data_IF_726802955467
#
_entry.id   IF_726802955467
#
_cell.length_a   1.000
_cell.length_b   1.000
_cell.length_c   1.000
_cell.angle_alpha   90.00
_cell.angle_beta   90.00
_cell.angle_gamma   90.00
#
_symmetry.space_group_name_H-M   'P 1'
#
loop_
_entity.id
_entity.type
_entity.pdbx_description
1 polymer ?
#
# COMPACT_ATOMS: atom_id res chain seq x y z
N UNK A 1 -28.04 -27.37 70.87
CA UNK A 1 -29.75 -27.04 71.12
C UNK A 1 -30.74 -27.36 70.10
N UNK A 2 -30.71 -28.56 69.76
CA UNK A 2 -32.32 -28.99 69.96
C UNK A 2 -33.59 -27.98 69.55
N UNK A 3 -34.35 -27.80 68.85
CA UNK A 3 -35.24 -29.09 68.74
C UNK A 3 -36.13 -28.99 67.24
N UNK A 4 -36.24 -29.94 66.63
CA UNK A 4 -37.23 -31.13 66.04
C UNK A 4 -38.70 -30.12 65.37
N UNK A 5 -38.91 -30.62 64.20
CA UNK A 5 -40.16 -31.48 63.72
C UNK A 5 -41.39 -31.49 64.11
N UNK A 6 -42.19 -31.44 62.93
CA UNK A 6 -43.73 -32.22 63.02
C UNK A 6 -44.47 -32.36 61.41
N UNK A 7 -44.14 -33.94 60.99
CA UNK A 7 -45.59 -33.67 60.08
C UNK A 7 -46.82 -33.55 60.63
N UNK A 8 -47.88 -32.96 59.91
CA UNK A 8 -49.03 -34.34 60.05
C UNK A 8 -49.55 -33.96 58.44
N UNK A 9 -49.78 -35.27 58.07
CA UNK A 9 -50.67 -36.09 57.45
C UNK A 9 -52.42 -35.68 57.68
N UNK A 10 -53.44 -35.66 56.30
CA UNK A 10 -54.47 -35.89 56.26
C UNK A 10 -55.49 -36.05 54.65
N UNK A 11 -55.00 -36.58 54.35
CA UNK A 11 -56.17 -37.52 53.36
C UNK A 11 -57.75 -37.33 53.11
N UNK A 12 -57.77 -37.52 51.85
CA UNK A 12 -59.58 -38.04 51.12
C UNK A 12 -60.13 -36.47 50.95
N UNK A 13 -60.78 -36.07 49.85
CA UNK A 13 -62.36 -36.57 49.34
C UNK A 13 -61.84 -36.65 47.72
N UNK A 14 -62.73 -37.74 47.22
CA UNK A 14 -63.20 -37.65 45.82
C UNK A 14 -64.23 -36.59 45.67
N UNK A 15 -64.39 -35.92 44.37
CA UNK A 15 -65.60 -35.76 43.54
C UNK A 15 -65.18 -35.88 42.14
N UNK A 16 -65.47 -36.56 41.85
CA UNK A 16 -65.58 -36.69 40.08
C UNK A 16 -66.74 -35.42 39.27
N UNK A 17 -66.34 -34.72 38.49
CA UNK A 17 -67.19 -33.90 37.82
C UNK A 17 -66.79 -34.12 36.59
N UNK A 18 -67.27 -34.76 35.84
CA UNK A 18 -66.90 -34.32 33.87
C UNK A 18 -67.39 -33.29 33.35
N UNK A 19 -66.47 -32.36 33.01
CA UNK A 19 -66.74 -31.13 32.30
C UNK A 19 -65.78 -31.40 30.87
N UNK A 20 -66.66 -31.63 29.67
CA UNK A 20 -66.47 -31.82 28.56
C UNK A 20 -65.37 -30.70 27.95
N UNK A 21 -64.10 -30.74 28.02
CA UNK A 21 -63.53 -29.32 27.18
C UNK A 21 -63.57 -29.47 25.82
N UNK A 22 -64.07 -28.99 24.61
CA UNK A 22 -64.11 -28.81 23.69
C UNK A 22 -63.02 -28.04 23.41
N UNK A 23 -61.74 -28.50 22.56
CA UNK A 23 -60.35 -28.00 22.46
C UNK A 23 -60.98 -27.83 21.09
N UNK A 24 -60.95 -26.23 20.75
CA UNK A 24 -61.25 -25.79 19.19
C UNK A 24 -59.45 -25.53 19.09
N UNK A 25 -58.63 -26.56 18.07
CA UNK A 25 -57.56 -26.05 17.52
C UNK A 25 -57.95 -25.27 16.51
N UNK A 26 -57.15 -24.07 17.00
CA UNK A 26 -56.87 -23.05 15.57
C UNK A 26 -55.54 -23.67 15.47
N UNK A 27 -56.01 -23.83 14.06
CA UNK A 27 -54.71 -24.42 13.27
C UNK A 27 -54.41 -22.48 12.73
N UNK A 28 -53.47 -21.93 13.09
CA UNK A 28 -52.38 -21.05 13.06
C UNK A 28 -51.60 -21.50 11.41
N UNK A 29 -51.91 -21.34 10.56
CA UNK A 29 -51.38 -21.49 9.43
C UNK A 29 -51.00 -20.76 9.25
N UNK A 30 -49.43 -20.69 9.57
CA UNK A 30 -47.85 -19.36 9.24
C UNK A 30 -47.96 -19.80 7.93
N UNK A 31 -48.39 -18.81 7.11
CA UNK A 31 -47.95 -19.13 5.60
C UNK A 31 -46.29 -17.95 5.77
N UNK A 32 -45.66 -19.04 5.44
CA UNK A 32 -44.12 -18.68 4.96
C UNK A 32 -44.17 -18.29 3.94
N UNK A 33 -44.31 -17.07 3.20
CA UNK A 33 -43.92 -16.03 2.59
C UNK A 33 -42.71 -16.59 1.82
N UNK A 34 -42.59 -17.21 0.68
CA UNK A 34 -41.43 -17.68 0.04
C UNK A 34 -40.41 -16.39 0.31
N UNK A 35 -39.45 -16.07 1.16
CA UNK A 35 -38.49 -15.08 1.00
C UNK A 35 -38.11 -15.31 -0.61
N UNK A 36 -38.62 -14.20 -1.61
CA UNK A 36 -38.05 -14.40 -3.08
C UNK A 36 -36.54 -13.75 -2.48
N UNK A 37 -35.71 -14.89 -2.55
CA UNK A 37 -33.97 -14.31 -2.38
C UNK A 37 -33.97 -13.62 -4.01
N UNK A 38 -34.33 -12.62 -3.85
CA UNK A 38 -34.27 -11.88 -4.67
C UNK A 38 -32.36 -12.33 -5.59
N UNK A 39 -31.91 -12.97 -6.34
CA UNK A 39 -31.18 -13.12 -6.94
C UNK A 39 -30.24 -11.79 -6.98
N UNK A 40 -29.48 -11.50 -6.56
CA UNK A 40 -28.95 -10.18 -6.47
C UNK A 40 -28.02 -9.91 -7.31
N UNK A 41 -28.10 -9.69 -8.93
CA UNK A 41 -27.62 -9.68 -10.25
C UNK A 41 -26.04 -9.19 -9.99
N UNK A 42 -25.31 -9.94 -10.45
CA UNK A 42 -23.69 -10.06 -10.00
C UNK A 42 -23.64 -8.65 -10.94
N UNK A 43 -23.06 -7.65 -9.40
CA UNK A 43 -22.56 -6.49 -10.06
C UNK A 43 -21.60 -6.14 -11.28
N UNK A 44 -22.46 -5.33 -12.59
CA UNK A 44 -21.63 -5.54 -14.11
C UNK A 44 -20.40 -4.98 -13.91
N UNK A 45 -19.14 -5.84 -13.73
CA UNK A 45 -17.51 -5.21 -14.14
C UNK A 45 -17.70 -4.07 -15.31
N UNK A 46 -17.33 -2.78 -14.69
CA UNK A 46 -17.00 -1.99 -16.30
C UNK A 46 -15.72 -1.73 -16.07
N UNK A 47 -15.07 -1.32 -17.23
CA UNK A 47 -13.52 -1.03 -18.01
C UNK A 47 -13.83 0.43 -17.58
N UNK A 48 -13.13 0.92 -16.67
CA UNK A 48 -12.29 2.54 -16.52
C UNK A 48 -11.23 2.49 -17.05
N UNK A 49 -10.98 3.42 -18.54
CA UNK A 49 -10.07 4.04 -18.59
C UNK A 49 -9.25 5.84 -18.36
N UNK A 50 -8.52 5.89 -17.58
CA UNK A 50 -7.89 7.55 -17.69
C UNK A 50 -6.32 7.41 -18.37
N UNK A 51 -6.64 8.93 -19.08
CA UNK A 51 -4.85 8.78 -19.89
C UNK A 51 -3.94 10.34 -19.22
N UNK A 52 -2.91 9.94 -19.04
CA UNK A 52 -2.01 10.77 -18.90
C UNK A 52 -1.88 12.27 -19.71
N UNK A 53 -1.55 13.35 -20.04
CA UNK A 53 -1.48 14.43 -21.06
C UNK A 53 -0.40 13.81 -22.00
N UNK A 54 -1.52 13.88 -23.53
CA UNK A 54 -1.22 13.05 -24.49
C UNK A 54 0.56 13.83 -24.81
N UNK A 55 1.52 13.29 -25.46
CA UNK A 55 2.68 13.48 -26.14
C UNK A 55 3.50 14.65 -25.01
N UNK A 56 3.68 14.13 -23.68
CA UNK A 56 4.31 14.41 -23.15
C UNK A 56 5.71 14.38 -23.16
N UNK A 57 6.74 14.97 -22.96
CA UNK A 57 8.17 14.80 -23.46
C UNK A 57 9.43 15.12 -21.99
N UNK A 58 9.67 13.86 -21.58
CA UNK A 58 10.08 14.40 -20.22
C UNK A 58 11.25 14.94 -20.03
N UNK A 59 11.63 16.34 -19.25
CA UNK A 59 12.25 17.16 -19.46
C UNK A 59 13.59 16.95 -17.54
N UNK A 60 14.23 16.40 -17.87
CA UNK A 60 14.72 15.99 -16.26
C UNK A 60 15.22 17.32 -15.96
N UNK A 61 15.52 17.66 -14.88
CA UNK A 61 16.38 18.96 -14.04
C UNK A 61 17.88 18.54 -14.71
N UNK A 62 18.39 19.84 -14.49
CA UNK A 62 19.64 20.08 -15.42
C UNK A 62 20.85 19.16 -14.65
N UNK A 63 21.18 18.19 -15.41
CA UNK A 63 22.10 16.77 -15.35
C UNK A 63 21.61 15.83 -15.11
N UNK A 64 20.30 15.48 -14.73
CA UNK A 64 19.54 14.46 -13.99
C UNK A 64 19.35 13.66 -15.33
N UNK A 65 19.36 12.44 -15.15
CA UNK A 65 18.72 11.59 -16.35
C UNK A 65 17.24 10.88 -15.85
N UNK A 66 16.35 11.50 -14.20
CA UNK A 66 15.75 10.21 -13.83
C UNK A 66 14.46 11.94 -13.28
N UNK A 67 13.28 11.61 -14.13
CA UNK A 67 12.38 12.98 -13.44
C UNK A 67 11.26 12.19 -13.51
N UNK A 68 10.85 12.48 -12.53
CA UNK A 68 9.04 12.39 -11.93
C UNK A 68 8.06 12.84 -12.07
N UNK A 69 7.45 12.74 -12.76
CA UNK A 69 6.02 13.78 -13.25
C UNK A 69 4.86 13.15 -13.16
N UNK A 70 4.32 13.95 -12.34
CA UNK A 70 2.48 13.72 -11.44
C UNK A 70 1.88 14.50 -12.50
N UNK A 71 0.94 13.72 -12.76
CA UNK A 71 -0.76 14.50 -13.46
C UNK A 71 -1.96 14.11 -12.87
N UNK A 72 -2.86 14.74 -12.83
CA UNK A 72 -4.38 14.65 -11.96
C UNK A 72 -4.78 14.35 -13.26
N UNK A 73 -5.51 12.70 -13.10
CA UNK A 73 -6.85 12.49 -14.28
C UNK A 73 -7.91 12.24 -13.46
N UNK A 74 -8.94 12.47 -13.68
CA UNK A 74 -10.65 12.43 -13.80
C UNK A 74 -10.85 11.29 -14.21
N UNK A 75 -11.55 10.12 -13.22
CA UNK A 75 -12.22 8.69 -13.92
C UNK A 75 -13.19 9.13 -14.05
N UNK A 76 -14.62 10.08 -14.10
CA UNK A 76 -15.59 10.64 -14.04
C UNK A 76 -16.68 9.85 -13.33
N UNK A 77 -16.23 9.16 -12.41
CA UNK A 77 -17.46 8.18 -11.58
C UNK A 77 -18.84 8.84 -11.22
N UNK A 78 -19.89 7.74 -11.77
CA UNK A 78 -20.93 8.19 -11.24
C UNK A 78 -21.61 8.09 -10.28
N UNK A 79 -20.95 7.10 -9.21
CA UNK A 79 -21.13 6.40 -8.28
C UNK A 79 -19.56 5.89 -7.56
N UNK A 80 -19.82 5.26 -6.10
CA UNK A 80 -19.02 4.45 -5.58
C UNK A 80 -18.59 3.39 -6.11
N UNK A 81 -17.08 3.16 -6.47
CA UNK A 81 -16.58 1.94 -7.04
C UNK A 81 -15.80 0.97 -6.68
N UNK A 82 -15.72 -0.19 -6.78
CA UNK A 82 -14.73 -0.80 -5.69
C UNK A 82 -13.76 -1.86 -6.79
N UNK A 83 -12.16 -0.80 -6.97
CA UNK A 83 -11.53 -1.18 -7.86
C UNK A 83 -10.89 -2.96 -8.09
N UNK A 84 -10.86 -3.81 -8.66
CA UNK A 84 -10.54 -5.05 -8.18
C UNK A 84 -9.25 -5.56 -9.32
N UNK A 85 -9.24 -4.81 -10.69
CA UNK A 85 -7.96 -5.02 -11.24
C UNK A 85 -7.48 -3.52 -11.81
N UNK A 86 -5.63 -3.29 -11.81
CA UNK A 86 -5.51 -2.17 -12.53
C UNK A 86 -4.22 -3.09 -13.64
N UNK A 87 -4.01 -1.87 -14.27
CA UNK A 87 -2.72 -1.81 -15.23
C UNK A 87 -2.50 -0.84 -16.01
N UNK A 88 -0.96 -0.67 -15.64
CA UNK A 88 -0.73 0.41 -16.28
C UNK A 88 0.09 0.10 -17.54
N UNK A 89 -0.34 1.11 -18.68
CA UNK A 89 -0.03 0.94 -19.94
C UNK A 89 1.16 2.36 -20.69
N UNK A 90 2.32 1.80 -20.57
CA UNK A 90 3.20 3.04 -20.76
C UNK A 90 3.43 3.58 -21.79
N UNK A 91 3.71 4.57 -22.52
CA UNK A 91 3.30 5.23 -23.98
C UNK A 91 4.61 4.92 -24.54
N UNK A 92 5.60 4.98 -23.60
CA UNK A 92 7.11 5.41 -24.44
C UNK A 92 8.50 4.11 -23.47
N UNK A 93 9.38 3.74 -23.79
CA UNK A 93 10.62 3.07 -23.14
C UNK A 93 10.94 3.68 -22.43
N UNK A 94 10.67 5.45 -21.91
CA UNK A 94 11.48 6.20 -21.45
C UNK A 94 10.59 5.74 -19.78
N UNK A 95 9.86 5.68 -19.60
CA UNK A 95 8.62 5.14 -18.93
C UNK A 95 9.23 3.94 -17.91
N UNK A 96 9.99 4.39 -16.74
CA UNK A 96 10.51 3.37 -16.19
C UNK A 96 10.26 2.23 -15.08
N UNK A 97 9.22 3.49 -13.82
CA UNK A 97 7.67 2.68 -13.11
C UNK A 97 7.01 3.93 -12.94
N UNK A 98 5.63 3.56 -12.67
CA UNK A 98 4.57 4.50 -12.83
C UNK A 98 3.56 4.42 -11.53
N UNK A 99 3.35 5.40 -10.65
CA UNK A 99 2.62 4.64 -9.37
C UNK A 99 1.26 5.77 -9.85
N UNK A 100 0.16 5.05 -9.11
CA UNK A 100 -1.27 5.67 -9.30
C UNK A 100 -1.75 5.76 -7.97
N UNK A 101 -2.22 6.93 -7.48
CA UNK A 101 -2.55 7.34 -6.58
C UNK A 101 -3.81 7.74 -6.43
N UNK A 102 -4.56 6.87 -5.49
CA UNK A 102 -6.42 7.98 -5.46
C UNK A 102 -6.09 8.64 -4.59
N UNK A 103 -6.70 9.89 -5.10
CA UNK A 103 -7.02 11.00 -4.11
C UNK A 103 -8.34 11.08 -3.81
N UNK A 104 -8.61 11.31 -2.45
CA UNK A 104 -10.12 11.08 -2.04
C UNK A 104 -11.24 12.70 -2.36
N UNK A 105 -12.39 13.04 -2.50
CA UNK A 105 -12.71 13.67 -2.67
C UNK A 105 -12.72 14.96 -2.43
N UNK A 106 -12.24 14.85 -1.22
CA UNK A 106 -12.10 16.34 -0.31
C UNK A 106 -10.65 16.72 -0.54
N UNK A 107 -10.10 15.73 -0.85
CA UNK A 107 -8.52 16.62 -1.50
C UNK A 107 -8.27 16.66 -3.26
N UNK A 108 -9.83 16.38 -4.15
CA UNK A 108 -9.40 16.60 -5.64
C UNK A 108 -9.33 18.49 -5.74
N UNK A 109 -9.67 19.14 -5.05
CA UNK A 109 -9.58 20.43 -5.64
C UNK A 109 -7.98 21.32 -5.63
N UNK A 110 -7.34 20.10 -4.14
CA UNK A 110 -6.04 20.34 -3.98
C UNK A 110 -5.08 20.08 -5.06
N UNK A 111 -5.12 18.55 -4.97
CA UNK A 111 -4.80 17.94 -6.10
C UNK A 111 -4.92 18.46 -7.72
N UNK A 112 -5.86 18.94 -8.49
CA UNK A 112 -6.01 20.03 -9.34
C UNK A 112 -5.21 21.07 -9.26
N UNK A 113 -4.85 21.79 -8.08
CA UNK A 113 -4.43 23.15 -7.97
C UNK A 113 -3.01 22.73 -8.66
N UNK A 114 -2.41 21.43 -7.97
CA UNK A 114 -0.72 21.37 -8.40
C UNK A 114 -0.72 20.49 -9.78
N UNK A 115 -1.65 20.25 -10.35
CA UNK A 115 -2.05 19.51 -11.50
C UNK A 115 -1.62 21.09 -13.01
N UNK A 116 -1.46 22.15 -12.31
CA UNK A 116 -1.03 23.52 -13.41
C UNK A 116 -1.36 23.42 -15.08
N UNK A 117 -2.95 23.58 -14.79
CA UNK A 117 -3.75 23.61 -15.81
C UNK A 117 -3.52 22.64 -16.77
N UNK A 118 -3.63 20.77 -16.02
CA UNK A 118 -3.43 19.59 -16.71
C UNK A 118 -1.79 19.62 -17.44
N UNK A 119 -0.77 20.16 -17.09
CA UNK A 119 0.40 20.21 -17.67
C UNK A 119 1.02 19.04 -16.32
N UNK A 120 0.93 18.79 -15.81
CA UNK A 120 0.94 18.23 -14.47
C UNK A 120 2.51 19.12 -13.63
N UNK A 121 3.14 18.22 -12.67
CA UNK A 121 4.65 18.78 -11.88
C UNK A 121 5.22 17.93 -11.53
N UNK A 122 6.58 18.59 -12.06
CA UNK A 122 7.42 17.62 -11.21
C UNK A 122 7.49 17.26 -9.56
N UNK A 123 7.49 15.59 -9.11
CA UNK A 123 6.72 15.61 -8.20
C UNK A 123 7.77 14.27 -7.51
N UNK A 124 8.97 14.41 -6.79
CA UNK A 124 9.94 13.48 -6.08
C UNK A 124 9.25 13.17 -5.22
N UNK A 125 9.30 12.07 -4.68
CA UNK A 125 8.71 11.04 -3.40
C UNK A 125 7.22 10.76 -3.74
N UNK A 126 6.37 10.85 -3.05
CA UNK A 126 4.77 11.08 -2.89
C UNK A 126 4.39 12.84 -3.25
N UNK A 127 3.38 12.56 -4.52
CA UNK A 127 2.94 13.70 -4.83
C UNK A 127 2.45 14.38 -3.81
N UNK A 128 2.60 15.18 -3.24
CA UNK A 128 2.31 15.72 -1.83
C UNK A 128 1.35 16.97 -1.54
N UNK A 129 0.16 16.59 -1.37
CA UNK A 129 -1.15 17.60 -0.79
C UNK A 129 -0.96 17.87 0.38
N UNK A 130 0.18 17.92 1.03
CA UNK A 130 0.17 18.65 2.09
C UNK A 130 1.61 18.61 2.39
N UNK A 131 2.09 20.05 3.40
CA UNK A 131 3.71 20.23 4.35
C UNK A 131 4.15 19.26 5.26
N UNK A 132 3.23 17.64 5.21
CA UNK A 132 3.85 17.40 6.15
C UNK A 132 4.21 15.85 5.58
N UNK A 133 5.98 15.63 5.09
CA UNK A 133 7.18 14.94 4.59
C UNK A 133 6.64 13.29 5.45
N UNK A 134 5.57 12.77 6.35
CA UNK A 134 5.43 11.99 7.47
C UNK A 134 4.30 11.30 7.17
N UNK A 135 3.43 12.48 7.20
CA UNK A 135 1.54 12.39 6.73
C UNK A 135 1.78 11.76 5.73
N UNK A 136 2.77 11.78 4.75
CA UNK A 136 2.48 11.12 3.25
C UNK A 136 2.43 9.92 3.36
N UNK A 137 3.04 9.06 4.00
CA UNK A 137 2.82 7.61 3.99
C UNK A 137 2.20 6.67 4.52
N UNK A 138 0.73 7.83 5.10
CA UNK A 138 -0.30 7.50 5.40
C UNK A 138 -1.71 8.00 4.93
N UNK A 139 -0.94 9.08 4.00
CA UNK A 139 -2.38 9.95 3.39
C UNK A 139 -3.21 9.40 1.98
N UNK A 140 -1.99 8.91 1.27
CA UNK A 140 -2.49 8.75 -0.78
C UNK A 140 -2.34 7.14 -0.62
N UNK A 141 -3.13 6.00 -0.80
CA UNK A 141 -3.20 5.04 -1.00
C UNK A 141 -2.95 4.47 -2.55
N UNK A 142 -2.04 3.86 -2.58
CA UNK A 142 -1.56 3.40 -4.16
C UNK A 142 -2.77 2.64 -4.52
N UNK A 143 -3.12 2.94 -5.73
CA UNK A 143 -4.49 1.84 -6.07
C UNK A 143 -3.49 0.85 -7.09
N UNK A 144 -2.50 1.45 -8.15
CA UNK A 144 -1.38 0.55 -8.64
C UNK A 144 -0.33 0.91 -8.70
N UNK A 145 0.73 0.32 -8.75
CA UNK A 145 2.47 0.04 -8.93
C UNK A 145 2.54 -0.84 -10.34
N UNK A 146 3.31 0.24 -10.81
CA UNK A 146 3.93 -0.73 -12.41
C UNK A 146 5.03 -0.44 -12.81
N UNK A 147 6.26 -1.54 -13.10
CA UNK A 147 7.28 -1.34 -13.58
C UNK A 147 7.92 -2.61 -14.66
N UNK A 148 8.62 -2.23 -15.29
CA UNK A 148 8.91 -3.25 -16.92
C UNK A 148 9.09 -4.57 -16.54
N UNK A 149 7.79 -5.43 -17.40
CA UNK A 149 7.52 -6.61 -17.35
C UNK A 149 6.43 -6.76 -16.15
N UNK A 150 5.58 -5.51 -15.79
CA UNK A 150 4.82 -6.32 -14.58
C UNK A 150 3.29 -5.95 -15.58
N UNK A 151 2.68 -7.15 -15.37
CA UNK A 151 1.08 -7.07 -15.85
C UNK A 151 0.01 -6.26 -15.19
N UNK A 152 -0.91 -6.60 -15.44
CA UNK A 152 -1.87 -6.28 -14.66
C UNK A 152 -2.25 -6.51 -12.98
N UNK A 153 -2.39 -5.88 -12.64
CA UNK A 153 -2.21 -5.78 -10.70
C UNK A 153 -4.06 -6.60 -10.64
N UNK A 154 -4.26 -7.93 -9.82
CA UNK A 154 -5.35 -8.43 -9.93
C UNK A 154 -5.46 -8.58 -8.40
N UNK A 155 -6.31 -7.63 -7.59
CA UNK A 155 -6.74 -8.20 -6.40
C UNK A 155 -6.95 -9.57 -5.75
N UNK A 156 -7.12 -10.34 -5.00
CA UNK A 156 -7.46 -11.40 -4.30
C UNK A 156 -9.05 -11.40 -4.17
N UNK A 157 -9.58 -12.83 -4.74
CA UNK A 157 -10.94 -12.70 -4.89
C UNK A 157 -12.08 -12.45 -3.75
N UNK A 158 -12.82 -11.32 -3.99
CA UNK A 158 -13.95 -10.87 -3.09
C UNK A 158 -13.13 -9.46 -2.52
N UNK A 159 -11.78 -9.03 -2.97
CA UNK A 159 -11.33 -7.76 -2.30
C UNK A 159 -11.57 -6.93 -3.29
N UNK A 160 -10.85 -5.94 -3.30
CA UNK A 160 -10.87 -4.40 -4.07
C UNK A 160 -10.51 -2.68 -3.59
N UNK A 161 -10.06 -2.42 -4.36
CA UNK A 161 -10.00 -1.10 -3.45
C UNK A 161 -10.72 0.20 -3.86
N UNK A 162 -11.14 0.69 -2.71
CA UNK A 162 -12.51 1.63 -2.76
C UNK A 162 -12.19 3.01 -4.43
N UNK A 163 -12.72 3.02 -4.89
CA UNK A 163 -12.71 4.52 -5.48
C UNK A 163 -13.88 5.23 -5.32
N UNK A 164 -14.33 6.67 -4.57
CA UNK A 164 -15.29 7.20 -4.71
C UNK A 164 -15.68 7.43 -5.76
N UNK A 165 -16.78 8.16 -6.09
CA UNK A 165 -17.29 8.99 -6.61
C UNK A 165 -16.73 10.75 -6.50
N UNK A 166 -16.32 11.54 -7.15
CA UNK A 166 -15.80 12.35 -6.95
C UNK A 166 -13.88 12.46 -6.66
N UNK A 167 -13.56 11.38 -6.35
CA UNK A 167 -12.48 10.89 -6.42
C UNK A 167 -11.51 11.23 -7.69
N UNK A 168 -10.46 11.60 -7.76
CA UNK A 168 -9.26 11.97 -8.92
C UNK A 168 -7.90 10.72 -8.05
N UNK A 169 -7.23 10.88 -9.46
CA UNK A 169 -6.30 10.30 -9.57
C UNK A 169 -4.78 10.77 -9.64
N UNK A 170 -3.84 10.73 -9.26
CA UNK A 170 -2.46 11.31 -9.67
C UNK A 170 -2.01 10.08 -10.01
N UNK A 171 -1.46 10.42 -11.31
CA UNK A 171 -0.41 9.59 -12.16
C UNK A 171 0.69 10.02 -11.86
N UNK A 172 2.23 9.32 -11.29
CA UNK A 172 3.09 9.63 -11.07
C UNK A 172 4.15 8.51 -11.94
N UNK A 173 4.64 9.56 -13.05
CA UNK A 173 5.88 8.73 -13.95
C UNK A 173 6.86 8.93 -13.66
N UNK A 174 7.54 7.71 -13.50
CA UNK A 174 9.28 7.80 -13.38
C UNK A 174 9.76 7.49 -14.98
N UNK A 175 10.69 8.49 -15.48
CA UNK A 175 10.76 8.35 -16.52
C UNK A 175 12.84 8.56 -16.24
N UNK A 176 12.95 7.35 -16.97
CA UNK A 176 14.85 7.43 -16.87
C UNK A 176 14.84 8.06 -18.61
N UNK A 177 15.32 8.54 -18.90
CA UNK A 177 16.19 8.99 -20.10
C UNK A 177 17.22 9.06 -20.61
N UNK A 178 17.97 8.10 -20.10
CA UNK A 178 19.28 7.52 -20.54
C UNK A 178 19.44 7.32 -21.98
N UNK A 179 18.50 6.43 -22.02
CA UNK A 179 17.86 6.26 -23.62
C UNK A 179 17.59 7.33 -24.73
N UNK A 180 17.37 8.31 -24.45
CA UNK A 180 16.00 9.18 -24.76
C UNK A 180 15.53 10.21 -23.90
N UNK A 181 14.72 10.78 -24.60
CA UNK A 181 13.14 11.65 -24.37
C UNK A 181 12.53 11.48 -25.19
N UNK A 182 11.44 10.68 -25.02
CA UNK A 182 10.24 10.82 -26.29
C UNK A 182 9.19 11.50 -26.20
N UNK A 183 7.89 11.30 -26.63
CA UNK A 183 6.62 11.95 -26.52
C UNK A 183 5.96 11.19 -25.50
N UNK A 184 5.67 10.78 -24.61
CA UNK A 184 4.67 9.91 -23.82
C UNK A 184 3.37 9.96 -23.75
N UNK A 185 1.85 9.21 -24.08
CA UNK A 185 0.98 8.96 -23.95
C UNK A 185 0.63 7.74 -23.04
N UNK A 186 0.87 7.40 -21.91
CA UNK A 186 0.76 6.75 -20.49
C UNK A 186 -0.75 6.47 -20.21
N UNK A 187 -1.25 5.42 -19.86
CA UNK A 187 -2.99 5.79 -19.39
C UNK A 187 -3.01 4.05 -18.59
N UNK A 188 -3.80 4.53 -17.53
CA UNK A 188 -4.59 3.27 -16.82
C UNK A 188 -5.67 2.73 -16.90
N UNK A 189 -5.64 1.37 -17.01
CA UNK A 189 -7.36 0.78 -17.16
C UNK A 189 -7.38 0.21 -15.55
N UNK A 190 -8.93 0.46 -15.41
CA UNK A 190 -9.46 -0.43 -14.21
C UNK A 190 -10.28 -1.27 -14.41
N UNK A 191 -10.14 -2.50 -13.97
CA UNK A 191 -11.85 -3.17 -13.54
C UNK A 191 -12.66 -3.14 -12.12
N UNK A 192 -13.62 -2.14 -12.22
CA UNK A 192 -14.22 -2.04 -11.12
C UNK A 192 -16.07 -2.50 -11.06
N UNK A 193 -16.46 -2.39 -10.00
CA UNK A 193 -18.00 -2.65 -9.73
C UNK A 193 -18.22 -1.54 -9.23
N UNK A 194 -19.73 -1.32 -9.44
CA UNK A 194 -20.55 -0.03 -8.11
C UNK A 194 -20.44 -0.86 -6.92
N UNK A 195 -19.87 -0.06 -5.58
CA UNK A 195 -19.77 -0.53 -4.24
C UNK A 195 -20.86 -0.94 -3.76
N UNK A 196 -21.60 0.01 -4.19
CA UNK A 196 -23.38 -0.55 -3.52
C UNK A 196 -24.07 -1.61 -4.41
N UNK A 197 -24.04 -2.96 -3.31
CA UNK A 197 -24.51 -4.37 -4.41
C UNK A 197 -23.82 -5.08 -4.52
N UNK A 198 -21.97 -4.86 -4.40
CA UNK A 198 -21.28 -5.98 -4.20
C UNK A 198 -20.93 -6.39 -3.21
N UNK A 199 -20.50 -7.63 -2.95
CA UNK A 199 -20.17 -8.60 -2.12
C UNK A 199 -18.77 -8.33 -1.52
N UNK A 200 -17.84 -7.70 -2.05
CA UNK A 200 -16.56 -7.23 -2.57
C UNK A 200 -15.97 -6.01 -1.02
N UNK A 201 -15.31 -6.95 -0.55
CA UNK A 201 -14.94 -6.41 0.78
C UNK A 201 -13.12 -5.28 0.03
N UNK A 202 -13.61 -4.02 0.53
CA UNK A 202 -12.88 -3.38 0.40
C UNK A 202 -11.57 -2.94 1.05
N UNK A 203 -10.45 -2.76 0.68
CA UNK A 203 -8.64 -3.00 0.94
C UNK A 203 -8.23 -1.53 2.17
N UNK A 204 -7.57 -1.33 2.84
CA UNK A 204 -6.47 -0.36 2.80
C UNK A 204 -5.29 -1.11 2.60
N UNK A 205 -4.69 0.32 2.00
CA UNK A 205 -2.73 -0.01 1.24
C UNK A 205 -2.32 1.03 2.49
N UNK A 206 -1.54 -0.04 3.29
CA UNK A 206 -0.10 1.01 4.06
C UNK A 206 0.94 1.03 3.49
N UNK A 207 1.86 1.63 3.86
CA UNK A 207 3.63 2.07 3.49
C UNK A 207 4.17 1.83 4.66
N UNK A 208 5.55 0.81 5.13
CA UNK A 208 5.83 0.77 5.96
C UNK A 208 7.33 0.39 5.67
N UNK A 209 7.95 1.85 5.55
CA UNK A 209 9.63 2.04 5.01
C UNK A 209 10.65 1.84 6.17
N UNK A 210 11.37 1.33 5.99
CA UNK A 210 12.84 1.00 7.05
C UNK A 210 13.99 2.70 6.35
N UNK A 211 14.40 2.70 7.11
CA UNK A 211 15.69 4.04 7.31
C UNK A 211 16.56 3.24 6.94
N UNK A 212 17.27 3.43 5.76
CA UNK A 212 18.58 3.14 5.61
C UNK A 212 19.89 4.24 5.69
N UNK A 213 21.00 3.32 5.59
CA UNK A 213 22.35 4.39 5.67
C UNK A 213 23.61 3.02 5.13
N UNK A 214 23.81 3.09 3.89
CA UNK A 214 25.05 2.17 3.15
C UNK A 214 26.23 3.43 2.94
N UNK A 215 27.04 2.78 3.50
CA UNK A 215 28.62 3.31 3.19
C UNK A 215 29.01 3.25 1.86
N UNK A 216 30.10 4.06 1.19
CA UNK A 216 30.63 3.94 0.44
C UNK A 216 31.49 1.90 0.71
N UNK A 217 31.75 1.25 -0.30
CA UNK A 217 32.70 0.14 0.25
C UNK A 217 33.88 0.10 0.39
N UNK A 218 34.19 -0.07 1.32
CA UNK A 218 35.68 -0.28 1.57
C UNK A 218 37.20 0.28 0.70
N UNK A 219 37.94 1.19 0.95
CA UNK A 219 38.58 1.29 -0.10
C UNK A 219 38.05 2.75 -0.95
N UNK A 220 36.80 2.43 -1.13
CA UNK A 220 35.98 3.44 -2.00
C UNK A 220 35.96 4.82 -1.31
N UNK A 221 36.38 5.78 -2.34
CA UNK A 221 36.62 7.27 -1.70
C UNK A 221 36.01 8.26 -2.64
N UNK A 222 35.60 9.24 -2.20
CA UNK A 222 34.50 10.22 -3.25
C UNK A 222 34.00 11.23 -2.49
N UNK A 223 33.87 12.32 -2.78
CA UNK A 223 32.76 13.58 -2.33
C UNK A 223 31.75 13.13 -1.52
N UNK A 224 30.71 12.30 -2.49
CA UNK A 224 29.84 12.35 -1.77
C UNK A 224 29.81 10.18 -1.15
N UNK A 225 31.04 10.39 -0.57
CA UNK A 225 30.96 9.00 0.63
C UNK A 225 31.13 9.38 1.85
N UNK A 226 30.94 10.83 1.87
CA UNK A 226 30.32 11.21 3.16
C UNK A 226 28.97 11.53 3.18
N UNK A 227 27.85 11.10 4.05
CA UNK A 227 26.73 11.31 4.84
C UNK A 227 26.09 12.34 4.21
N UNK A 228 26.52 13.40 4.79
CA UNK A 228 25.71 14.26 4.88
C UNK A 228 25.88 15.30 3.79
N UNK A 229 26.59 15.11 2.85
CA UNK A 229 26.79 15.54 1.38
C UNK A 229 26.17 15.03 0.48
N UNK A 230 25.96 13.31 0.82
CA UNK A 230 25.11 12.80 0.11
C UNK A 230 23.53 13.04 0.18
N UNK A 231 23.05 13.57 1.50
CA UNK A 231 21.55 14.21 1.64
C UNK A 231 21.58 15.08 1.14
N UNK A 232 22.70 15.94 1.37
CA UNK A 232 22.97 17.55 0.40
C UNK A 232 22.79 17.32 -1.11
N UNK A 233 22.96 16.32 -1.97
CA UNK A 233 23.00 16.08 -3.17
C UNK A 233 21.50 15.31 -3.56
N UNK A 234 21.33 14.98 -2.48
CA UNK A 234 19.89 14.09 -2.52
C UNK A 234 19.12 15.31 -2.46
N UNK A 235 19.03 15.86 -1.25
CA UNK A 235 18.28 17.34 -1.45
C UNK A 235 17.93 18.76 -2.74
N UNK A 236 19.38 18.31 -3.57
CA UNK A 236 19.38 19.29 -4.39
C UNK A 236 18.56 18.96 -5.48
N UNK A 237 18.73 17.42 -5.75
CA UNK A 237 18.10 16.79 -6.90
C UNK A 237 16.20 16.39 -6.50
N UNK A 238 15.91 16.38 -5.29
CA UNK A 238 14.76 15.91 -5.22
C UNK A 238 13.69 16.82 -4.03
N UNK A 239 14.53 18.36 -4.23
CA UNK A 239 14.02 19.16 -2.80
C UNK A 239 14.36 18.91 -1.67
N UNK A 240 14.55 19.46 -1.05
CA UNK A 240 14.22 19.63 0.60
C UNK A 240 13.38 18.63 1.42
N UNK A 241 12.32 18.24 1.04
CA UNK A 241 11.59 17.50 1.67
C UNK A 241 12.44 16.04 1.54
N UNK A 242 13.20 15.32 0.93
CA UNK A 242 13.79 14.38 0.66
C UNK A 242 15.31 13.91 1.85
N UNK A 243 15.40 15.36 2.17
CA UNK A 243 16.17 15.10 3.37
C UNK A 243 15.82 14.94 4.92
N UNK A 244 14.43 15.70 4.81
CA UNK A 244 13.83 15.57 5.93
C UNK A 244 12.92 14.04 5.80
N UNK A 245 12.92 13.28 4.84
CA UNK A 245 12.26 11.88 5.04
C UNK A 245 13.34 11.21 5.48
N UNK A 246 14.78 11.21 5.56
CA UNK A 246 15.67 10.30 5.26
C UNK A 246 16.17 11.11 7.01
N UNK A 247 15.48 11.67 7.37
CA UNK A 247 15.84 11.69 9.00
C UNK A 247 14.68 12.00 9.94
N UNK A 248 13.57 12.10 9.19
CA UNK A 248 12.67 11.21 9.75
C UNK A 248 12.20 9.34 9.97
N UNK A 249 12.69 9.16 8.81
CA UNK A 249 12.67 7.71 8.71
C UNK A 249 13.52 7.35 10.17
N UNK A 250 14.86 7.19 9.69
CA UNK A 250 15.75 7.28 11.32
C UNK A 250 15.45 7.51 12.93
N UNK A 251 14.37 8.68 12.92
CA UNK A 251 14.25 8.82 14.55
C UNK A 251 12.73 8.09 14.24
N UNK A 252 11.89 7.85 13.23
CA UNK A 252 10.77 6.62 13.50
C UNK A 252 11.00 5.28 13.99
N UNK A 253 12.15 5.24 13.09
CA UNK A 253 13.16 3.79 13.50
C UNK A 253 13.65 3.45 15.12
N UNK A 254 13.28 4.37 15.66
CA UNK A 254 14.20 4.62 16.84
C UNK A 254 15.35 5.01 16.76
N UNK A 255 16.43 5.44 15.49
CA UNK A 255 17.21 5.83 15.66
C UNK A 255 18.04 7.05 15.64
N UNK A 256 19.18 7.51 16.15
CA UNK A 256 19.86 8.86 16.17
C UNK A 256 20.20 9.37 14.46
N UNK A 257 19.11 10.21 13.78
CA UNK A 257 19.07 10.82 12.49
C UNK A 257 20.67 11.19 12.15
N UNK A 258 21.64 11.63 13.58
CA UNK A 258 22.54 12.55 13.15
C UNK A 258 23.46 11.32 13.10
N UNK A 259 24.08 10.12 13.84
CA UNK A 259 24.38 8.96 14.15
C UNK A 259 23.89 7.73 13.68
N UNK A 260 23.11 7.91 12.36
CA UNK A 260 22.51 6.22 12.29
C UNK A 260 23.55 5.12 12.14
N UNK A 261 22.80 3.90 12.82
CA UNK A 261 23.89 2.65 12.46
C UNK A 261 23.91 2.99 10.42
N UNK A 262 25.13 2.16 10.39
CA UNK A 262 25.38 2.10 8.91
C UNK A 262 25.83 0.38 8.63
N UNK A 263 25.06 0.11 7.59
CA UNK A 263 25.52 -1.15 6.88
C UNK A 263 24.37 -1.61 5.59
N UNK A 264 24.50 -2.81 5.32
CA UNK A 264 24.14 -3.23 4.15
C UNK A 264 23.22 -4.05 4.46
N UNK A 265 22.36 -3.52 5.61
CA UNK A 265 21.08 -4.47 5.91
C UNK A 265 20.48 -3.21 7.00
N UNK A 266 19.32 -3.20 7.01
CA UNK A 266 18.63 -2.12 7.97
C UNK A 266 16.92 -2.83 8.37
N UNK A 267 16.25 -2.65 9.97
CA UNK A 267 15.19 -2.97 9.89
C UNK A 267 14.44 -1.77 10.51
N UNK A 268 13.25 -1.94 10.48
CA UNK A 268 12.24 -0.73 10.90
C UNK A 268 11.10 -1.52 11.34
N UNK A 269 9.95 -1.34 12.80
CA UNK A 269 9.04 -2.08 13.50
C UNK A 269 8.32 -1.02 13.64
N UNK A 270 7.37 -1.16 13.11
CA UNK A 270 5.61 -0.33 13.04
C UNK A 270 4.50 -0.88 13.84
N UNK A 271 3.96 0.13 14.99
CA UNK A 271 2.96 -0.56 15.64
C UNK A 271 1.57 -0.75 14.98
N UNK A 272 1.21 -1.86 14.99
CA UNK A 272 -0.42 -2.34 14.62
C UNK A 272 -1.40 -1.18 15.49
N UNK A 273 -1.69 -0.46 14.57
CA UNK A 273 -3.00 0.47 15.77
C UNK A 273 -4.73 -0.20 15.43
N UNK A 274 -4.85 -1.12 14.34
CA UNK A 274 -5.77 -1.49 14.29
C UNK A 274 -6.22 -2.98 14.52
N UNK A 275 -7.33 -3.76 14.57
CA UNK A 275 -7.90 -5.20 14.05
C UNK A 275 -7.22 -4.92 12.72
N UNK A 276 -6.79 -5.97 11.79
CA UNK A 276 -6.74 -5.94 10.41
C UNK A 276 -6.38 -7.12 10.07
N UNK A 277 -6.86 -7.63 8.77
CA UNK A 277 -6.24 -8.91 8.36
C UNK A 277 -5.27 -8.63 6.91
N UNK A 278 -3.74 -8.87 7.13
CA UNK A 278 -2.81 -9.07 5.46
C UNK A 278 -3.86 -9.89 4.73
N UNK A 279 -3.27 -9.09 3.81
CA UNK A 279 -3.57 -9.89 2.87
C UNK A 279 -2.96 -10.45 1.75
N UNK A 280 -2.16 -9.30 1.49
CA UNK A 280 -0.75 -9.29 0.51
C UNK A 280 0.13 -8.02 0.46
N UNK A 281 1.54 -8.83 0.32
CA UNK A 281 2.27 -7.60 0.18
C UNK A 281 3.60 -7.50 -0.81
N UNK A 282 3.73 -6.20 -1.53
CA UNK A 282 4.60 -6.03 -2.35
C UNK A 282 5.82 -5.76 -1.87
N UNK A 283 7.05 -6.09 -1.73
CA UNK A 283 8.26 -5.19 -1.55
C UNK A 283 8.86 -4.77 -2.85
N UNK A 284 9.57 -3.45 -2.03
CA UNK A 284 10.00 -2.71 -2.96
C UNK A 284 12.00 -1.72 -2.52
N UNK A 285 12.14 -2.30 -3.47
CA UNK A 285 13.45 -1.81 -2.72
C UNK A 285 14.02 -1.38 -4.61
N UNK A 286 15.49 -0.69 -4.71
CA UNK A 286 15.90 -0.33 -5.47
C UNK A 286 17.00 -1.24 -6.17
N UNK A 287 18.09 -0.54 -6.63
CA UNK A 287 18.93 -1.60 -7.92
C UNK A 287 19.84 -2.44 -7.28
N UNK A 288 20.16 -2.12 -5.74
CA UNK A 288 21.05 -2.87 -4.94
C UNK A 288 20.32 -3.75 -3.86
N UNK A 289 19.19 -3.68 -4.40
CA UNK A 289 18.29 -4.19 -3.18
C UNK A 289 18.62 -6.13 -3.60
N UNK A 290 18.90 -6.54 -2.53
CA UNK A 290 19.10 -8.05 -2.35
C UNK A 290 17.83 -8.99 -1.78
N UNK A 291 17.48 -8.80 -0.33
CA UNK A 291 16.58 -9.53 0.30
C UNK A 291 15.74 -8.63 1.12
N UNK A 292 14.15 -9.03 1.09
CA UNK A 292 13.29 -8.61 1.93
C UNK A 292 12.57 -9.35 2.54
N UNK A 293 12.40 -9.24 4.15
CA UNK A 293 11.55 -9.55 5.32
C UNK A 293 10.79 -9.52 6.10
N UNK A 294 9.47 -9.59 6.11
CA UNK A 294 8.37 -9.03 6.99
C UNK A 294 8.14 -9.64 7.84
N UNK A 295 7.94 -9.56 9.21
CA UNK A 295 7.66 -9.96 10.46
C UNK A 295 7.02 -9.63 11.94
N UNK A 296 5.66 -10.50 11.79
CA UNK A 296 4.46 -9.94 12.68
C UNK A 296 5.26 -10.13 14.16
N UNK A 297 5.54 -9.84 15.28
CA UNK A 297 5.50 -9.52 16.45
C UNK A 297 7.15 -9.92 16.45
N UNK A 298 8.49 -9.19 15.43
CA UNK A 298 9.59 -9.66 16.23
C UNK A 298 10.29 -9.91 17.26
N UNK A 299 11.31 -11.00 17.87
CA UNK A 299 11.89 -11.07 18.89
C UNK A 299 11.07 -11.40 20.25
N UNK A 300 9.96 -12.10 19.48
CA UNK A 300 8.92 -12.62 20.90
C UNK A 300 8.50 -14.19 20.67
N UNK A 301 7.49 -14.90 21.78
CA UNK A 301 7.59 -16.24 20.74
C UNK A 301 6.62 -16.64 20.19
N UNK A 302 5.53 -15.12 19.64
CA UNK A 302 4.89 -15.38 18.64
C UNK A 302 5.27 -14.68 17.25
N UNK A 303 6.99 -15.05 17.36
CA UNK A 303 7.23 -14.30 15.88
C UNK A 303 6.73 -15.01 14.92
N UNK A 304 6.20 -14.33 13.68
CA UNK A 304 5.93 -15.10 12.18
C UNK A 304 6.39 -14.05 10.88
N UNK A 305 6.82 -14.83 10.42
CA UNK A 305 8.09 -14.07 8.90
C UNK A 305 6.34 -14.44 8.26
N UNK A 306 6.00 -13.44 7.87
CA UNK A 306 5.06 -13.64 6.66
C UNK A 306 5.38 -13.44 5.22
N UNK A 307 6.66 -12.80 5.17
CA UNK A 307 7.25 -12.89 3.71
C UNK A 307 8.63 -12.81 3.69
N UNK A 308 9.01 -13.49 3.24
CA UNK A 308 10.83 -14.02 2.55
C UNK A 308 10.82 -13.87 1.32
N UNK A 309 11.41 -12.48 0.59
CA UNK A 309 11.92 -12.79 -0.43
C UNK A 309 13.54 -12.50 -0.75
N UNK A 310 14.23 -13.80 -0.37
CA UNK A 310 15.47 -13.91 -0.49
C UNK A 310 16.34 -13.20 -1.88
N UNK A 311 15.99 -13.30 -2.84
CA UNK A 311 16.29 -12.92 -4.02
C UNK A 311 15.68 -11.95 -4.69
N UNK A 312 15.81 -10.65 -4.19
CA UNK A 312 15.00 -9.39 -4.63
C UNK A 312 15.38 -9.11 -5.98
N UNK A 313 14.36 -8.92 -6.66
CA UNK A 313 14.47 -8.60 -8.23
C UNK A 313 14.02 -7.10 -8.12
N UNK A 314 14.93 -6.27 -9.03
CA UNK A 314 14.41 -4.99 -9.31
C UNK A 314 13.23 -5.11 -10.05
N UNK A 315 13.39 -5.34 -11.34
CA UNK A 315 13.01 -5.50 -13.00
C UNK A 315 11.30 -6.21 -12.71
N UNK A 316 11.11 -7.26 -11.51
CA UNK A 316 9.96 -7.91 -10.99
C UNK A 316 9.27 -7.92 -9.69
N UNK A 317 8.95 -6.70 -9.23
CA UNK A 317 7.88 -6.46 -8.17
C UNK A 317 6.88 -6.94 -8.07
N UNK A 318 6.94 -7.74 -7.74
CA UNK A 318 5.39 -8.40 -7.46
C UNK A 318 4.64 -8.32 -6.21
N UNK A 319 3.45 -8.49 -6.43
CA UNK A 319 2.63 -8.70 -4.79
C UNK A 319 2.59 -9.83 -4.52
N UNK A 320 2.65 -10.20 -3.10
CA UNK A 320 2.49 -11.55 -2.59
C UNK A 320 1.79 -11.84 -1.78
N UNK A 321 0.66 -12.45 -2.31
CA UNK A 321 -0.70 -13.24 -1.04
C UNK A 321 -0.13 -13.70 -0.43
N UNK A 322 -0.67 -13.66 1.07
CA UNK A 322 -0.27 -13.87 2.06
C UNK A 322 -1.31 -14.95 2.36
N UNK A 323 -0.81 -16.69 2.52
CA UNK A 323 -1.68 -17.65 2.77
C UNK A 323 -1.04 -18.54 3.77
N UNK A 324 -1.51 -19.05 4.79
CA UNK A 324 -2.90 -18.24 5.38
C UNK A 324 -3.39 -16.61 5.72
N UNK A 325 -3.77 -15.78 5.60
CA UNK A 325 -3.62 -14.87 5.80
C UNK A 325 -3.65 -14.35 7.08
N UNK A 326 -2.99 -13.43 7.70
CA UNK A 326 -2.69 -13.05 9.24
C UNK A 326 -3.45 -12.12 9.55
N UNK A 327 -3.83 -12.59 10.90
CA UNK A 327 -5.00 -11.80 12.03
C UNK A 327 -3.69 -10.69 12.50
N UNK A 328 -3.88 -9.31 12.75
CA UNK A 328 -2.81 -8.80 13.93
C UNK A 328 -3.96 -7.35 14.58
N UNK A 329 -3.50 -6.95 15.28
CA UNK A 329 -4.18 -5.76 16.51
C UNK A 329 -3.57 -5.15 17.27
N UNK A 330 -4.15 -4.47 17.81
CA UNK A 330 -3.49 -3.29 18.55
C UNK A 330 -2.51 -4.07 19.54
N UNK A 331 -1.52 -3.58 19.60
CA UNK A 331 -0.02 -4.24 20.62
C UNK A 331 1.03 -4.74 19.32
N UNK A 332 0.58 -5.65 18.47
CA UNK A 332 1.34 -6.45 17.46
C UNK A 332 1.92 -5.73 16.52
N UNK A 333 2.82 -5.45 16.37
CA UNK A 333 3.85 -5.45 16.35
C UNK A 333 4.42 -5.77 14.27
N UNK A 334 4.98 -4.94 13.74
CA UNK A 334 5.15 -5.59 11.99
C UNK A 334 6.36 -5.03 11.88
N UNK A 335 7.70 -5.94 11.59
CA UNK A 335 9.15 -5.53 11.02
C UNK A 335 9.14 -5.95 9.84
N UNK A 336 9.74 -4.66 8.82
CA UNK A 336 10.66 -5.01 7.63
C UNK A 336 12.17 -4.47 8.00
N UNK A 337 12.43 -5.63 7.49
CA UNK A 337 13.89 -5.87 6.85
C UNK A 337 14.39 -6.21 5.96
N UNK A 338 15.38 -5.32 5.33
CA UNK A 338 16.01 -5.48 3.76
C UNK A 338 17.61 -5.65 4.13
N UNK A 339 18.15 -5.92 2.93
CA UNK A 339 19.95 -6.41 2.44
C UNK A 339 20.11 -5.83 1.30
N UNK A 340 21.09 -5.10 1.30
CA UNK A 340 21.63 -4.87 -0.12
C UNK A 340 23.26 -5.27 -0.33
N UNK A 341 22.97 -5.33 -1.72
CA UNK A 341 24.52 -5.96 -2.18
C UNK A 341 24.81 -4.32 -2.96
N UNK A 342 26.11 -3.99 -1.82
CA UNK A 342 26.66 -2.41 -2.34
C UNK A 342 28.17 -2.87 -3.90
N UNK A 343 27.89 -4.04 -4.14
CA UNK A 343 28.89 -4.18 -5.16
C UNK A 343 28.12 -4.08 -6.42
N UNK A 344 26.86 -4.17 -6.72
CA UNK A 344 25.72 -4.16 -8.07
C UNK A 344 25.76 -3.15 -8.31
N UNK A 345 26.57 -1.90 -7.34
CA UNK A 345 26.46 -0.24 -8.19
C UNK A 345 27.79 -0.40 -9.10
N UNK A 346 28.35 -1.05 -9.30
CA UNK A 346 29.74 -1.27 -9.87
C UNK A 346 29.39 -2.01 -11.38
N UNK A 347 28.27 -3.02 -11.00
CA UNK A 347 28.08 -3.96 -12.49
C UNK A 347 26.84 -3.68 -12.61
N UNK A 348 26.05 -2.75 -12.50
CA UNK A 348 24.76 -2.36 -13.01
C UNK A 348 25.14 -1.34 -13.95
N UNK A 349 24.31 -1.36 -15.46
CA UNK A 349 24.79 -0.20 -16.12
C UNK A 349 24.16 1.10 -16.15
N UNK A 350 23.11 1.49 -15.33
CA UNK A 350 22.59 2.39 -14.54
C UNK A 350 23.72 2.90 -13.65
N UNK A 351 24.21 2.22 -12.87
CA UNK A 351 25.18 3.43 -11.73
C UNK A 351 26.29 3.12 -11.98
N UNK A 352 26.91 2.24 -12.86
CA UNK A 352 28.40 1.95 -12.87
C UNK A 352 29.22 3.06 -12.91
N UNK A 353 28.61 4.14 -13.97
CA UNK A 353 29.32 5.27 -14.49
C UNK A 353 29.21 6.30 -13.21
N UNK A 354 28.21 6.45 -12.38
CA UNK A 354 28.38 7.59 -11.90
C UNK A 354 29.09 7.46 -10.23
N UNK A 355 29.57 8.54 -10.05
CA UNK A 355 30.55 8.59 -8.86
C UNK A 355 29.32 8.08 -7.42
N UNK A 356 31.27 7.19 -6.43
CA UNK A 356 30.56 6.66 -5.47
C UNK A 356 30.03 6.89 -4.81
N UNK A 357 29.07 6.74 -4.28
CA UNK A 357 28.57 7.59 -2.87
C UNK A 357 27.85 6.81 -1.38
N UNK A 358 27.71 7.59 -0.91
CA UNK A 358 27.24 6.90 0.21
C UNK A 358 25.36 7.11 0.19
N UNK A 359 24.57 5.80 0.83
CA UNK A 359 23.31 5.65 0.04
C UNK A 359 22.68 5.69 1.17
N UNK A 360 21.25 6.52 1.07
CA UNK A 360 20.50 6.81 2.02
C UNK A 360 19.25 6.89 1.49
N UNK A 361 17.83 6.46 1.77
CA UNK A 361 16.37 6.60 1.50
C UNK A 361 16.69 7.78 0.58
N UNK A 362 16.23 7.32 -0.88
CA UNK A 362 15.82 8.45 -1.98
C UNK A 362 15.00 7.59 -2.91
N UNK A 363 14.60 8.40 -3.43
CA UNK A 363 13.43 7.97 -5.19
C UNK A 363 14.33 8.19 -6.13
N UNK A 364 15.43 8.36 -6.25
CA UNK A 364 16.06 8.09 -7.20
C UNK A 364 16.71 6.89 -7.46
N UNK A 365 16.45 5.73 -8.50
CA UNK A 365 16.98 4.44 -8.84
C UNK A 365 18.27 4.09 -8.04
N UNK A 366 19.16 5.58 -8.07
CA UNK A 366 20.75 5.37 -7.88
C UNK A 366 20.85 5.17 -5.94
N UNK A 367 20.03 5.56 -5.66
CA UNK A 367 19.62 5.66 -4.10
C UNK A 367 18.80 4.85 -4.10
N UNK A 368 18.34 4.15 -2.48
CA UNK A 368 17.71 3.08 -2.10
C UNK A 368 16.28 3.38 -1.71
N UNK A 369 15.90 2.49 -1.33
CA UNK A 369 14.36 2.05 -0.73
C UNK A 369 14.18 0.99 0.19
N UNK A 370 13.13 0.75 1.41
CA UNK A 370 12.83 -0.62 1.72
C UNK A 370 11.93 -0.13 2.21
N UNK A 371 10.67 -0.86 1.62
CA UNK A 371 9.42 -0.53 1.43
C UNK A 371 8.50 -1.77 1.37
N UNK A 372 8.05 -2.37 2.46
CA UNK A 372 6.84 -2.92 2.35
C UNK A 372 5.45 -2.43 1.99
N UNK A 373 4.38 -2.88 0.77
CA UNK A 373 3.13 -1.89 0.82
C UNK A 373 2.34 -3.27 1.44
N UNK A 374 1.90 -3.04 2.34
CA UNK A 374 1.13 -3.93 2.70
C UNK A 374 -0.40 -3.82 2.37
N UNK A 375 -1.47 -4.68 2.15
CA UNK A 375 -2.60 -4.75 1.78
C UNK A 375 -3.46 -5.45 2.59
N UNK A 376 -4.27 -4.47 3.58
CA UNK A 376 -4.92 -5.35 4.60
C UNK A 376 -6.71 -5.38 4.03
N UNK A 377 -7.27 -5.76 5.16
CA UNK A 377 -8.87 -5.93 5.11
C UNK A 377 -9.13 -5.71 6.71
N UNK A 378 -10.26 -4.88 7.25
CA UNK A 378 -10.46 -4.98 8.57
C UNK A 378 -10.52 -6.49 9.01
N UNK A 379 -10.50 -7.11 10.40
CA UNK A 379 -10.73 -7.80 10.66
C UNK A 379 -12.64 -8.54 11.02
#
# INVERSE_FOLDING_TARGET
>A
MMLRSQVLRSSTLRALIAGLVIIAAVAVTISLSPREASARAAAKVQTITVKTPANYVPKPPDGAKDLYHCSVVNPHLKQDMVVTTTAFHPGTKEVHHAIVYRVDPSHAAAAQELNNNGKGWTCFGQPSLSNDALGEFSGMPWLCGWSPGHGADVMPTGLGAPLQKGSVLIVQIHYNTLIGAKPDSSYVTMKAVPAAGSNIQTVSIQQLPAALDIPCPEGVTGPLCDRAASIADLSKRFGSAAAITVYGLERFCGRDPMNPPVGNSTSCTWPVRGNEVIQRITPHMHLLGQSMTVTVNPGTPQAQVILNVPNYNFDNQVAHNITPTVHVGPGDKIEVSCTWNPSLRALNPQTKKLPPRFITWGDGSSDEMCLAVMTTTPA
#
